data_IF_188543417226
#
_entry.id   IF_188543417226
#
_cell.length_a   1.000
_cell.length_b   1.000
_cell.length_c   1.000
_cell.angle_alpha   90.00
_cell.angle_beta   90.00
_cell.angle_gamma   90.00
#
_symmetry.space_group_name_H-M   'P 1'
#
loop_
_entity.id
_entity.type
_entity.pdbx_description
1 polymer ?
#
# COMPACT_ATOMS: atom_id res chain seq x y z
N UNK A 1 21.52 39.05 13.45
CA UNK A 1 21.90 37.87 13.54
C UNK A 1 20.40 36.94 14.14
N UNK A 2 19.46 37.50 14.98
CA UNK A 2 18.49 36.53 16.01
C UNK A 2 17.66 35.99 14.89
N UNK A 3 17.15 37.55 14.01
CA UNK A 3 15.84 37.42 13.18
C UNK A 3 16.54 36.54 12.08
N UNK A 4 17.30 36.43 11.57
CA UNK A 4 18.25 35.73 10.31
C UNK A 4 17.74 33.93 10.70
N UNK A 5 18.10 33.88 11.65
CA UNK A 5 18.27 32.45 12.12
C UNK A 5 16.84 31.94 12.58
N UNK A 6 15.87 32.78 12.77
CA UNK A 6 14.41 32.57 12.82
C UNK A 6 13.73 32.38 11.10
N UNK A 7 13.94 33.01 10.28
CA UNK A 7 13.66 33.08 9.06
C UNK A 7 14.62 31.69 8.31
N UNK A 8 15.39 30.98 8.74
CA UNK A 8 16.55 30.05 8.54
C UNK A 8 15.55 28.91 8.69
N UNK A 9 15.11 28.77 10.22
CA UNK A 9 14.16 27.26 10.42
C UNK A 9 13.29 27.51 9.96
N UNK A 10 12.85 28.76 9.80
CA UNK A 10 11.22 29.05 9.42
C UNK A 10 11.10 27.77 7.46
N UNK A 11 12.24 28.27 7.06
CA UNK A 11 12.33 27.87 5.33
C UNK A 11 12.59 26.17 5.53
N UNK A 12 13.65 25.70 6.62
CA UNK A 12 13.85 24.08 6.67
C UNK A 12 12.75 23.53 7.17
N UNK A 13 11.81 23.81 8.12
CA UNK A 13 10.52 23.20 8.72
C UNK A 13 9.93 23.22 7.46
N UNK A 14 9.19 24.05 6.30
CA UNK A 14 8.74 24.46 5.39
C UNK A 14 9.45 23.37 4.48
N UNK A 15 10.25 23.25 4.16
CA UNK A 15 10.71 22.62 2.81
C UNK A 15 11.20 21.07 3.45
N UNK A 16 10.85 20.60 4.72
CA UNK A 16 11.12 19.19 5.18
C UNK A 16 9.11 18.96 5.50
N UNK A 17 8.31 19.66 5.64
CA UNK A 17 6.86 19.45 5.36
C UNK A 17 6.17 19.25 3.95
N UNK A 18 7.04 20.19 3.51
CA UNK A 18 6.71 19.68 1.92
C UNK A 18 7.55 18.70 1.28
N UNK A 19 8.60 17.93 1.73
CA UNK A 19 8.88 16.83 1.04
C UNK A 19 8.06 15.60 1.86
N UNK A 20 7.72 15.59 3.25
CA UNK A 20 7.09 14.50 4.02
C UNK A 20 5.42 14.33 3.10
N UNK A 21 4.64 15.86 2.67
CA UNK A 21 3.86 15.77 1.66
C UNK A 21 3.54 14.70 0.64
N UNK A 22 4.84 15.34 -0.31
CA UNK A 22 5.04 14.80 -1.29
C UNK A 22 5.35 13.19 -1.30
N UNK A 23 5.99 12.89 -0.46
CA UNK A 23 5.92 11.37 0.37
C UNK A 23 4.65 10.76 0.50
N UNK A 24 4.24 10.86 1.73
CA UNK A 24 2.69 10.40 2.29
C UNK A 24 1.54 10.44 0.77
N UNK A 25 1.43 11.38 -0.29
CA UNK A 25 1.27 11.62 -1.55
C UNK A 25 1.62 10.40 -2.72
N UNK A 26 3.04 9.87 -2.50
CA UNK A 26 3.52 9.18 -3.19
C UNK A 26 3.06 7.33 -2.69
N UNK A 27 2.94 7.45 -0.86
CA UNK A 27 2.61 5.75 -0.52
C UNK A 27 1.26 5.81 -0.50
N UNK A 28 0.02 6.94 -0.30
CA UNK A 28 -1.01 6.61 -0.84
C UNK A 28 -1.16 6.30 -2.56
N UNK A 29 -0.75 6.79 -3.15
CA UNK A 29 -0.50 5.82 -4.56
C UNK A 29 -0.13 4.62 -4.80
N UNK A 30 1.36 4.51 -4.10
CA UNK A 30 1.53 2.75 -3.89
C UNK A 30 0.51 2.08 -3.11
N UNK A 31 -0.30 2.88 -1.99
CA UNK A 31 -0.87 1.93 -1.37
C UNK A 31 -1.88 1.34 -2.26
N UNK A 32 -2.96 2.48 -2.76
CA UNK A 32 -4.11 2.52 -3.63
C UNK A 32 -3.72 1.58 -5.35
N UNK A 33 -2.28 1.13 -5.56
CA UNK A 33 -2.21 0.36 -7.00
C UNK A 33 -1.94 -0.67 -6.32
N UNK A 34 -1.41 -1.02 -4.59
CA UNK A 34 -1.58 -2.85 -4.17
C UNK A 34 -3.05 -3.05 -4.42
N UNK A 35 -3.71 -2.08 -3.63
CA UNK A 35 -5.31 -2.86 -3.27
C UNK A 35 -5.58 -3.41 -4.57
N UNK A 36 -5.18 -2.80 -5.50
CA UNK A 36 -5.78 -3.13 -7.04
C UNK A 36 -5.41 -4.01 -7.61
N UNK A 37 -4.05 -4.21 -7.58
CA UNK A 37 -3.37 -5.27 -7.79
C UNK A 37 -3.42 -6.44 -6.78
N UNK A 38 -4.12 -5.86 -5.50
CA UNK A 38 -4.81 -7.14 -4.63
C UNK A 38 -5.92 -8.13 -5.31
N UNK A 39 -6.92 -6.99 -5.62
CA UNK A 39 -8.33 -7.21 -6.05
C UNK A 39 -7.95 -7.97 -7.27
N UNK A 40 -7.39 -7.53 -8.29
CA UNK A 40 -7.07 -8.33 -9.67
C UNK A 40 -6.59 -9.94 -9.30
N UNK A 41 -5.82 -9.61 -8.52
CA UNK A 41 -5.09 -11.56 -8.02
C UNK A 41 -5.99 -12.15 -7.33
N UNK A 42 -6.81 -11.81 -6.36
CA UNK A 42 -8.31 -12.08 -5.78
C UNK A 42 -8.99 -12.51 -7.49
N UNK A 43 -9.46 -11.79 -7.89
CA UNK A 43 -10.48 -12.55 -8.80
C UNK A 43 -9.40 -13.80 -9.60
N UNK A 44 -8.45 -13.19 -10.33
CA UNK A 44 -7.53 -14.03 -11.24
C UNK A 44 -7.73 -15.66 -10.66
N UNK A 45 -7.55 -15.43 -8.99
CA UNK A 45 -7.38 -16.30 -7.97
C UNK A 45 -8.96 -17.60 -8.59
N UNK A 46 -9.97 -16.95 -8.48
CA UNK A 46 -11.20 -17.75 -8.37
C UNK A 46 -11.58 -17.80 -9.96
N UNK A 47 -10.94 -17.26 -10.93
CA UNK A 47 -10.89 -17.70 -12.37
C UNK A 47 -9.86 -19.29 -12.34
N UNK A 48 -8.75 -19.46 -11.83
CA UNK A 48 -7.97 -20.43 -11.89
C UNK A 48 -8.43 -21.54 -11.16
N UNK A 49 -9.10 -21.76 -10.30
CA UNK A 49 -9.69 -22.11 -9.31
C UNK A 49 -10.84 -22.58 -9.12
N UNK A 50 -11.75 -23.67 -8.37
CA UNK A 50 -13.14 -23.41 -7.88
C UNK A 50 -13.25 -22.99 -6.97
N UNK A 51 -14.35 -22.01 -6.92
CA UNK A 51 -14.70 -20.97 -5.86
C UNK A 51 -14.43 -21.74 -4.05
N UNK A 52 -14.95 -22.88 -4.43
CA UNK A 52 -14.63 -23.31 -3.24
C UNK A 52 -13.62 -23.68 -2.84
N UNK A 53 -12.33 -24.01 -3.66
CA UNK A 53 -10.67 -24.08 -3.37
C UNK A 53 -10.40 -22.69 -2.93
N UNK A 54 -10.44 -21.86 -3.94
CA UNK A 54 -10.06 -20.61 -3.61
C UNK A 54 -11.11 -19.74 -1.78
N UNK A 55 -12.19 -20.20 -1.94
CA UNK A 55 -12.27 -19.84 -0.31
C UNK A 55 -11.80 -20.16 0.99
N UNK A 56 -11.57 -21.79 0.38
CA UNK A 56 -10.50 -22.50 1.74
C UNK A 56 -8.76 -21.84 1.43
N UNK A 57 -8.21 -21.59 0.74
CA UNK A 57 -6.97 -21.29 0.11
C UNK A 57 -7.18 -19.69 1.06
N UNK A 58 -8.01 -18.98 0.93
CA UNK A 58 -8.73 -17.69 1.45
C UNK A 58 -8.66 -17.55 2.95
N UNK A 59 -8.89 -18.80 3.46
CA UNK A 59 -9.41 -19.00 4.88
C UNK A 59 -7.84 -19.37 5.74
N UNK A 60 -6.90 -19.83 4.78
CA UNK A 60 -5.29 -20.35 5.53
C UNK A 60 -5.15 -21.60 5.33
N UNK A 61 -6.25 -22.82 5.03
CA UNK A 61 -6.30 -23.91 4.89
C UNK A 61 -4.78 -24.13 3.54
N UNK A 62 -4.23 -25.04 3.82
CA UNK A 62 -3.14 -26.07 3.25
C UNK A 62 -3.86 -26.16 1.69
N UNK A 63 -2.82 -25.44 0.42
CA UNK A 63 -3.45 -25.90 -1.17
C UNK A 63 -3.61 -27.48 -1.28
N UNK A 64 -2.55 -28.49 -0.31
CA UNK A 64 -2.83 -30.39 -0.04
C UNK A 64 -4.18 -30.79 0.19
N UNK A 65 -4.50 -29.90 1.43
CA UNK A 65 -6.01 -30.56 1.63
C UNK A 65 -6.93 -29.95 0.56
N UNK A 66 -6.89 -28.88 -0.05
CA UNK A 66 -7.87 -28.13 -0.59
C UNK A 66 -7.84 -29.03 -2.29
N UNK A 67 -7.16 -30.25 -2.55
CA UNK A 67 -7.13 -30.27 -3.48
C UNK A 67 -7.53 -31.77 -3.13
N UNK A 68 -8.81 -32.16 -3.43
CA UNK A 68 -9.68 -33.48 -3.24
C UNK A 68 -10.41 -34.09 -4.97
#
# INVERSE_FOLDING_TARGET
DLMLAGTQQSVELKLALDQEQLKSKKLEESMRKLDEEMKRTDELLYQMIPKQVADRLRNGESPIDTCE
#
